data_IF_190300233010
#
_entry.id   IF_190300233010
#
_cell.length_a   1.000
_cell.length_b   1.000
_cell.length_c   1.000
_cell.angle_alpha   90.00
_cell.angle_beta   90.00
_cell.angle_gamma   90.00
#
_symmetry.space_group_name_H-M   'P 1'
#
loop_
_entity.id
_entity.type
_entity.pdbx_description
1 polymer ?
#
# COMPACT_ATOMS: atom_id res chain seq x y z
N UNK A 1 26.44 18.75 36.04
CA UNK A 1 27.00 19.66 35.07
C UNK A 1 26.12 18.79 34.25
N UNK A 2 24.76 19.21 33.48
CA UNK A 2 24.14 19.20 32.80
C UNK A 2 24.66 19.26 31.38
N UNK A 3 25.21 18.05 30.39
CA UNK A 3 25.56 18.64 29.32
C UNK A 3 24.22 18.70 28.45
N UNK A 4 24.50 19.99 27.60
CA UNK A 4 23.30 21.07 27.04
C UNK A 4 23.72 20.18 25.52
N UNK A 5 22.81 19.02 25.06
CA UNK A 5 23.19 18.23 23.73
C UNK A 5 23.08 19.32 22.61
N UNK A 6 23.93 19.95 22.28
CA UNK A 6 23.83 20.86 20.90
C UNK A 6 22.80 20.44 20.10
N UNK A 7 21.62 20.88 19.49
CA UNK A 7 20.94 19.85 18.76
C UNK A 7 22.00 20.89 17.62
N UNK A 8 22.74 20.21 17.02
CA UNK A 8 23.20 20.63 15.30
C UNK A 8 22.09 21.01 14.80
N UNK A 9 21.91 22.45 14.74
CA UNK A 9 20.78 23.22 13.54
C UNK A 9 21.02 22.73 11.95
N UNK A 10 21.65 21.39 11.57
CA UNK A 10 21.44 21.31 9.96
C UNK A 10 20.33 20.92 9.90
N UNK A 11 19.58 21.82 8.97
CA UNK A 11 18.61 21.42 8.38
C UNK A 11 19.16 20.75 7.50
N UNK A 12 18.94 19.41 8.08
CA UNK A 12 19.12 18.21 7.49
C UNK A 12 18.61 18.28 5.81
N UNK A 13 19.08 18.64 4.69
CA UNK A 13 18.66 18.66 3.28
C UNK A 13 17.79 17.41 2.81
N UNK A 14 16.83 17.40 3.18
CA UNK A 14 15.69 16.53 2.91
C UNK A 14 15.27 16.74 1.54
N UNK A 15 16.08 15.78 0.54
CA UNK A 15 15.49 15.62 -0.93
C UNK A 15 14.59 15.60 -1.26
N UNK A 16 13.83 14.76 -0.62
CA UNK A 16 12.24 14.53 -1.02
C UNK A 16 11.40 14.69 0.11
N UNK A 17 10.24 14.81 0.41
CA UNK A 17 8.96 14.89 1.62
C UNK A 17 9.22 13.77 2.17
N UNK A 18 8.75 13.11 1.37
CA UNK A 18 8.49 11.35 1.28
C UNK A 18 9.81 10.78 2.49
N UNK A 19 11.02 11.49 2.13
CA UNK A 19 12.11 10.82 3.19
C UNK A 19 11.97 11.29 4.62
N UNK A 20 11.80 12.18 4.19
CA UNK A 20 11.88 13.67 5.68
C UNK A 20 10.09 12.76 6.35
N UNK A 21 9.47 12.37 6.03
CA UNK A 21 8.19 11.53 6.53
C UNK A 21 9.10 10.24 7.31
N UNK A 22 9.34 9.35 6.60
CA UNK A 22 10.35 8.19 6.81
C UNK A 22 11.37 8.66 8.17
N UNK A 23 12.11 9.19 7.82
CA UNK A 23 12.68 9.33 8.82
C UNK A 23 11.88 10.23 10.28
N UNK A 24 10.86 11.18 9.96
CA UNK A 24 10.38 11.53 11.37
C UNK A 24 9.69 10.33 11.79
N UNK A 25 8.83 9.65 11.30
CA UNK A 25 8.44 7.99 11.81
C UNK A 25 9.28 7.19 12.41
N UNK A 26 10.50 7.16 11.46
CA UNK A 26 11.55 6.04 12.35
C UNK A 26 11.71 6.65 13.42
N UNK A 27 12.45 7.57 13.59
CA UNK A 27 13.09 8.87 14.50
C UNK A 27 12.28 9.02 15.97
N UNK A 28 10.90 9.03 15.72
CA UNK A 28 10.20 9.69 16.61
C UNK A 28 8.39 8.50 17.05
N UNK A 29 7.85 7.90 16.02
CA UNK A 29 6.95 7.53 16.31
C UNK A 29 7.33 6.39 16.15
N UNK A 30 8.12 5.28 15.59
CA UNK A 30 8.34 3.98 15.55
C UNK A 30 8.69 3.31 17.05
N UNK A 31 9.14 4.02 17.92
CA UNK A 31 10.25 3.58 19.21
C UNK A 31 9.14 4.06 19.88
N UNK A 32 7.71 4.82 19.76
CA UNK A 32 6.99 5.11 20.67
C UNK A 32 5.81 3.54 20.28
N UNK A 33 5.48 3.85 18.90
CA UNK A 33 4.69 2.61 18.69
C UNK A 33 5.65 0.67 19.50
N UNK A 34 6.81 0.96 19.38
CA UNK A 34 7.18 -0.77 20.21
C UNK A 34 6.88 -0.28 21.99
N UNK A 35 7.34 0.66 22.33
CA UNK A 35 7.26 0.52 23.54
C UNK A 35 5.99 0.58 24.18
N UNK A 36 4.66 0.79 23.40
CA UNK A 36 3.28 0.38 23.83
C UNK A 36 2.32 -0.87 23.01
N UNK A 37 3.03 -1.52 23.00
CA UNK A 37 2.94 -2.88 21.72
C UNK A 37 1.76 -2.46 20.49
N UNK A 38 2.11 -0.92 20.24
CA UNK A 38 0.95 -0.67 19.25
C UNK A 38 0.28 -1.74 18.05
N UNK A 39 1.77 -2.26 17.27
CA UNK A 39 1.55 -3.02 16.17
C UNK A 39 0.76 -4.50 16.49
N UNK A 40 0.62 -4.91 18.25
CA UNK A 40 -0.20 -6.14 18.28
C UNK A 40 -1.72 -5.33 18.05
N UNK A 41 -1.86 -4.25 18.42
CA UNK A 41 -3.28 -3.97 18.60
C UNK A 41 -4.31 -3.52 17.69
N UNK A 42 -3.67 -2.66 16.79
CA UNK A 42 -3.54 -1.98 15.97
C UNK A 42 -3.41 -2.10 14.21
N UNK A 43 -2.34 -1.75 14.00
CA UNK A 43 -1.81 -1.55 13.16
C UNK A 43 -0.43 -2.27 13.23
N UNK A 44 0.22 -2.90 11.92
CA UNK A 44 1.94 -3.15 11.59
C UNK A 44 2.43 -1.70 11.54
N UNK A 45 3.87 -1.54 12.08
CA UNK A 45 4.92 -0.86 11.37
C UNK A 45 4.73 -0.85 10.25
N UNK A 46 4.78 0.80 9.95
CA UNK A 46 5.01 1.08 8.27
C UNK A 46 6.51 1.08 7.88
N UNK A 47 6.56 0.13 6.65
CA UNK A 47 7.38 -0.13 6.11
C UNK A 47 8.21 0.75 4.95
N UNK A 48 9.33 0.38 4.47
CA UNK A 48 9.89 1.58 3.55
C UNK A 48 8.69 1.73 2.25
N UNK A 49 8.51 0.42 1.50
CA UNK A 49 7.56 0.54 0.83
C UNK A 49 6.31 0.94 0.73
N UNK A 50 5.64 1.33 2.22
CA UNK A 50 4.18 1.99 2.39
C UNK A 50 5.01 3.92 2.05
N UNK A 51 5.86 4.45 2.01
CA UNK A 51 6.34 5.47 1.72
C UNK A 51 6.49 5.73 0.58
N UNK A 52 7.06 4.99 -0.24
CA UNK A 52 7.30 4.98 -1.56
C UNK A 52 5.88 3.81 -2.48
N UNK A 53 5.12 3.84 -2.14
CA UNK A 53 3.85 3.31 -2.58
C UNK A 53 3.31 4.57 -3.57
N UNK A 54 2.89 4.26 -4.54
CA UNK A 54 1.91 4.73 -5.78
C UNK A 54 1.07 4.89 -5.00
N UNK A 55 0.14 6.20 -5.81
CA UNK A 55 -1.34 6.62 -4.72
C UNK A 55 -1.93 5.51 -5.65
N UNK A 56 -3.35 5.32 -4.55
CA UNK A 56 -4.22 4.10 -5.00
C UNK A 56 -5.44 4.44 -5.06
N UNK A 57 -6.46 3.92 -6.20
CA UNK A 57 -7.61 4.23 -5.89
C UNK A 57 -8.49 3.25 -5.71
N UNK A 58 -9.63 2.91 -4.98
CA UNK A 58 -10.47 1.94 -4.57
C UNK A 58 -11.64 2.02 -4.77
N UNK A 59 -12.13 1.62 -5.86
CA UNK A 59 -13.49 1.89 -6.03
C UNK A 59 -14.24 0.43 -5.68
N UNK A 60 -15.39 0.94 -4.69
CA UNK A 60 -16.66 0.46 -4.23
C UNK A 60 -17.87 0.32 -4.64
N UNK A 61 -18.70 -0.80 -4.46
CA UNK A 61 -20.22 -0.74 -5.05
C UNK A 61 -20.77 -1.63 -5.05
N UNK A 62 -22.09 -1.85 -5.60
CA UNK A 62 -22.70 -3.14 -5.77
C UNK A 62 -22.29 -3.87 -6.82
N UNK A 63 -22.88 -5.00 -7.14
CA UNK A 63 -23.06 -5.91 -8.37
C UNK A 63 -23.69 -5.45 -9.54
N UNK A 64 -22.72 -5.69 -10.39
CA UNK A 64 -23.28 -4.57 -11.67
C UNK A 64 -23.54 -3.08 -11.92
N UNK A 65 -22.85 -2.36 -11.20
CA UNK A 65 -22.77 -0.82 -11.01
C UNK A 65 -21.82 -0.10 -11.95
N UNK A 66 -21.09 -1.32 -12.64
CA UNK A 66 -20.23 -0.70 -13.79
C UNK A 66 -18.52 -0.45 -13.48
N UNK A 67 -18.19 -0.62 -12.54
CA UNK A 67 -16.76 -0.62 -11.61
C UNK A 67 -15.77 -0.89 -12.44
N UNK A 68 -15.53 -2.37 -12.69
CA UNK A 68 -14.97 -2.83 -13.66
C UNK A 68 -15.13 -1.97 -15.14
N UNK A 69 -15.77 -1.31 -15.58
CA UNK A 69 -16.36 -0.72 -17.08
C UNK A 69 -15.70 0.57 -16.52
N UNK A 70 -15.75 1.61 -15.41
CA UNK A 70 -14.82 2.24 -15.39
C UNK A 70 -13.16 2.67 -15.66
N UNK A 71 -13.09 1.16 -14.82
CA UNK A 71 -11.73 1.37 -14.95
C UNK A 71 -11.34 1.18 -16.25
N UNK A 72 -11.94 0.29 -17.39
CA UNK A 72 -11.54 0.23 -18.92
C UNK A 72 -11.65 1.50 -19.54
N UNK A 73 -12.82 2.24 -18.86
CA UNK A 73 -12.88 3.72 -19.63
C UNK A 73 -11.30 4.32 -19.14
N UNK A 74 -11.45 4.56 -17.66
CA UNK A 74 -9.81 5.61 -17.35
C UNK A 74 -8.55 4.87 -18.06
N UNK A 75 -8.39 4.29 -18.75
CA UNK A 75 -7.32 2.98 -18.76
C UNK A 75 -7.14 3.23 -20.57
N UNK A 76 -8.56 3.38 -21.39
CA UNK A 76 -8.74 3.43 -22.52
C UNK A 76 -8.68 2.31 -23.39
N UNK A 77 -8.11 1.22 -22.56
CA UNK A 77 -7.96 -0.40 -23.15
C UNK A 77 -8.68 -1.02 -22.07
N UNK A 78 -8.72 -2.77 -22.53
CA UNK A 78 -8.89 -3.83 -21.65
C UNK A 78 -7.21 -4.26 -21.27
N UNK A 79 -7.64 -4.48 -19.64
CA UNK A 79 -6.76 -5.27 -19.05
C UNK A 79 -7.04 -7.14 -18.50
N UNK A 80 -5.87 -7.50 -18.17
CA UNK A 80 -5.74 -8.78 -18.07
C UNK A 80 -6.91 -9.28 -16.61
N UNK A 81 -7.59 -10.39 -16.77
CA UNK A 81 -8.11 -10.35 -16.17
C UNK A 81 -9.75 -9.85 -16.16
N UNK A 82 -9.94 -8.87 -16.90
CA UNK A 82 -11.03 -7.93 -17.17
C UNK A 82 -12.78 -9.19 -17.52
N UNK A 83 -13.18 -9.74 -16.66
CA UNK A 83 -14.83 -9.94 -16.70
C UNK A 83 -15.54 -9.36 -16.89
N UNK A 84 -16.41 -8.64 -17.58
CA UNK A 84 -17.44 -7.60 -18.15
C UNK A 84 -18.58 -8.62 -18.31
N UNK A 85 -19.39 -9.18 -17.50
CA UNK A 85 -20.90 -9.79 -18.28
C UNK A 85 -22.34 -9.44 -17.20
N UNK A 86 -23.02 -9.34 -17.71
CA UNK A 86 -24.32 -9.50 -16.56
C UNK A 86 -24.83 -10.16 -15.64
N UNK A 87 -23.85 -10.89 -15.51
CA UNK A 87 -23.75 -11.68 -14.27
C UNK A 87 -23.17 -11.24 -13.06
N UNK A 88 -23.22 -11.83 -11.85
CA UNK A 88 -21.96 -10.81 -10.77
C UNK A 88 -20.74 -12.07 -11.27
N UNK A 89 -19.86 -11.16 -11.53
CA UNK A 89 -18.28 -11.83 -12.27
C UNK A 89 -17.18 -10.99 -11.82
N UNK A 90 -17.06 -10.51 -10.82
CA UNK A 90 -16.11 -10.25 -9.95
C UNK A 90 -16.26 -10.21 -8.42
N UNK A 91 -16.30 -11.46 -7.93
CA UNK A 91 -15.96 -12.27 -6.29
C UNK A 91 -15.11 -11.94 -5.55
N UNK A 92 -14.22 -11.28 -6.37
CA UNK A 92 -12.66 -11.42 -5.61
C UNK A 92 -12.57 -9.72 -5.86
N UNK A 93 -11.30 -9.23 -4.55
CA UNK A 93 -10.34 -8.42 -4.72
C UNK A 93 -9.43 -8.81 -6.12
N UNK A 94 -9.39 -7.10 -6.73
CA UNK A 94 -8.79 -7.62 -7.82
C UNK A 94 -7.89 -6.36 -7.99
N UNK A 95 -6.45 -5.97 -8.24
CA UNK A 95 -5.76 -5.11 -8.25
C UNK A 95 -4.96 -4.61 -9.23
N UNK A 96 -5.58 -3.34 -10.19
CA UNK A 96 -4.93 -3.53 -10.80
C UNK A 96 -3.11 -2.01 -10.86
N UNK A 97 -2.60 -2.85 -11.81
CA UNK A 97 -0.94 -2.14 -11.43
C UNK A 97 -0.25 -2.20 -13.08
N UNK A 98 0.89 -1.07 -12.96
CA UNK A 98 1.78 -1.47 -13.89
C UNK A 98 2.46 -2.68 -13.90
N UNK A 99 2.81 -2.81 -15.08
CA UNK A 99 3.53 -3.71 -15.57
C UNK A 99 4.59 -3.59 -16.67
N UNK A 100 5.74 -4.35 -17.07
CA UNK A 100 6.22 -4.27 -17.90
C UNK A 100 5.87 -5.35 -19.05
N UNK A 101 4.99 -6.43 -18.39
CA UNK A 101 3.96 -7.43 -19.34
C UNK A 101 3.01 -7.26 -18.85
N UNK A 102 2.04 -7.81 -19.47
CA UNK A 102 0.26 -8.20 -19.49
C UNK A 102 0.36 -9.61 -18.92
N UNK A 103 -0.03 -10.06 -17.61
CA UNK A 103 -0.27 -11.04 -16.63
C UNK A 103 -1.02 -10.44 -15.36
N UNK A 104 -1.79 -11.75 -15.03
CA UNK A 104 -1.89 -11.74 -13.97
C UNK A 104 -1.61 -12.55 -12.80
N UNK A 105 -1.35 -11.89 -11.61
CA UNK A 105 -0.75 -12.48 -10.33
C UNK A 105 -1.03 -12.81 -9.58
N UNK A 106 -1.42 -13.84 -8.62
CA UNK A 106 -2.76 -14.59 -7.82
C UNK A 106 -2.17 -13.74 -6.03
N UNK A 107 -3.37 -13.89 -5.92
CA UNK A 107 -2.88 -12.33 -4.93
C UNK A 107 -2.09 -13.50 -3.65
N UNK A 108 -1.68 -14.35 -3.28
CA UNK A 108 -0.82 -15.22 -2.56
C UNK A 108 0.60 -14.91 -2.82
N UNK A 109 0.88 -14.50 -4.32
CA UNK A 109 1.98 -14.59 -4.85
C UNK A 109 2.32 -13.39 -4.75
N UNK A 110 1.71 -11.82 -4.79
CA UNK A 110 1.48 -10.69 -4.78
C UNK A 110 1.97 -10.10 -2.77
N UNK A 111 1.00 -10.90 -2.27
CA UNK A 111 1.49 -11.01 -0.25
C UNK A 111 2.27 -11.27 0.24
N UNK A 112 3.57 -12.03 -0.98
CA UNK A 112 5.33 -12.43 -0.21
C UNK A 112 5.90 -11.62 -1.03
N UNK A 113 5.63 -10.50 -1.92
CA UNK A 113 6.46 -9.80 -2.70
C UNK A 113 6.55 -8.69 -1.11
N UNK A 114 8.20 -8.76 -0.91
CA UNK A 114 8.46 -7.30 0.06
C UNK A 114 8.61 -6.37 -0.94
N UNK A 115 8.99 -6.12 -2.01
CA UNK A 115 8.93 -4.90 -2.74
C UNK A 115 7.71 -4.29 -2.61
N UNK A 116 6.01 -4.80 -2.95
CA UNK A 116 4.86 -4.55 -2.55
C UNK A 116 4.49 -4.10 -1.34
N UNK A 117 3.41 -3.16 -1.39
CA UNK A 117 3.11 -2.58 -0.16
C UNK A 117 1.72 -3.38 0.42
N UNK A 118 1.47 -4.19 -0.54
CA UNK A 118 0.16 -5.65 -0.76
C UNK A 118 0.89 -6.37 0.72
N UNK A 119 2.05 -6.94 1.25
CA UNK A 119 2.57 -7.69 2.02
C UNK A 119 2.16 -7.49 3.30
N UNK A 120 0.96 -6.48 3.69
CA UNK A 120 -0.04 -6.47 4.85
C UNK A 120 -1.22 -7.03 4.63
N UNK A 121 -1.42 -7.30 3.08
CA UNK A 121 -2.44 -8.31 2.93
C UNK A 121 -2.51 -10.37 2.91
N UNK A 122 -1.09 -10.06 3.43
CA UNK A 122 -0.88 -11.76 3.82
C UNK A 122 -1.70 -12.21 4.76
N UNK A 123 -2.26 -11.05 5.88
CA UNK A 123 -2.84 -11.56 6.91
C UNK A 123 -4.73 -11.70 6.52
N UNK A 124 -4.94 -11.27 5.38
CA UNK A 124 -5.91 -11.27 4.83
C UNK A 124 -6.52 -12.50 3.81
N UNK A 125 -4.88 -13.01 3.73
CA UNK A 125 -5.00 -14.14 2.27
C UNK A 125 -5.85 -15.93 3.11
N UNK A 126 -5.54 -15.68 4.72
CA UNK A 126 -6.06 -16.84 5.48
C UNK A 126 -7.59 -16.84 5.33
N UNK A 127 -8.28 -16.05 4.92
CA UNK A 127 -9.91 -15.30 5.54
C UNK A 127 -10.07 -14.60 4.14
N UNK A 128 -9.88 -14.91 2.94
CA UNK A 128 -10.52 -15.01 1.68
C UNK A 128 -9.97 -15.66 0.25
#
# INVERSE_FOLDING_TARGET
MFKRNKKSNEAKFIRNVSDGLKKVYKSKLYPLEEAYDFHDLISPGLNDCDFDAKPMVLLIGQYSTGKTSFIRYLLERDYPGLRIGPEPTTDTFNVVMYGEQEQVIPGNALAVDNKSSFAHYQSLAGRF
#
